data_IF_492922839621
#
_entry.id   IF_492922839621
#
_cell.length_a   1.000
_cell.length_b   1.000
_cell.length_c   1.000
_cell.angle_alpha   90.00
_cell.angle_beta   90.00
_cell.angle_gamma   90.00
#
_symmetry.space_group_name_H-M   'P 1'
#
loop_
_entity.id
_entity.type
_entity.pdbx_description
1 polymer ?
#
# COMPACT_ATOMS: atom_id res chain seq x y z
N UNK A 1 31.52 12.57 -10.00
CA UNK A 1 30.25 11.77 -10.82
C UNK A 1 28.61 12.64 -10.51
N UNK A 2 28.60 13.30 -11.83
CA UNK A 2 27.55 14.40 -11.31
C UNK A 2 25.76 13.27 -11.96
N UNK A 3 25.16 13.19 -11.10
CA UNK A 3 23.74 12.37 -11.25
C UNK A 3 23.01 13.48 -12.03
N UNK A 4 22.36 13.15 -13.26
CA UNK A 4 21.73 13.83 -14.19
C UNK A 4 20.41 13.08 -13.92
N UNK A 5 19.04 13.84 -13.89
CA UNK A 5 17.13 13.26 -13.39
C UNK A 5 16.46 14.56 -13.94
N UNK A 6 15.40 14.21 -14.26
CA UNK A 6 14.13 14.50 -14.65
C UNK A 6 12.90 14.77 -13.74
N UNK A 7 12.60 16.65 -13.71
CA UNK A 7 11.92 16.99 -12.78
C UNK A 7 10.30 16.62 -13.44
N UNK A 8 9.42 16.14 -12.50
CA UNK A 8 8.21 15.90 -13.47
C UNK A 8 7.04 16.15 -12.26
N UNK A 9 6.32 17.24 -13.03
CA UNK A 9 5.11 18.22 -12.62
C UNK A 9 3.80 17.70 -13.52
N UNK A 10 3.29 17.14 -12.49
CA UNK A 10 1.26 16.87 -12.26
C UNK A 10 0.47 17.84 -11.92
N UNK A 11 -0.20 18.19 -13.05
CA UNK A 11 -0.97 18.89 -12.78
C UNK A 11 -2.87 18.02 -12.41
N UNK A 12 -3.35 18.50 -11.51
CA UNK A 12 -4.77 17.75 -11.29
C UNK A 12 -5.53 19.08 -11.10
N UNK A 13 -7.09 18.71 -11.93
CA UNK A 13 -7.90 19.58 -11.51
C UNK A 13 -8.19 20.24 -10.31
N UNK A 14 -8.84 21.20 -9.57
CA UNK A 14 -9.38 21.26 -7.91
C UNK A 14 -11.18 20.40 -7.96
N UNK A 15 -10.95 19.87 -7.56
CA UNK A 15 -12.13 19.22 -7.27
C UNK A 15 -13.49 19.67 -5.86
N UNK A 16 -12.67 19.75 -5.35
CA UNK A 16 -13.18 20.92 -4.51
C UNK A 16 -13.52 22.55 -4.22
N UNK A 17 -14.58 22.10 -4.81
CA UNK A 17 -15.79 23.70 -5.12
C UNK A 17 -15.83 24.12 -4.06
N UNK A 18 -15.15 24.81 -3.38
CA UNK A 18 -15.66 25.86 -2.38
C UNK A 18 -16.65 26.76 -2.71
N UNK A 19 -17.63 27.20 -2.21
CA UNK A 19 -18.50 27.91 -1.96
C UNK A 19 -18.15 29.16 -1.97
N UNK A 20 -17.34 29.90 -3.10
CA UNK A 20 -16.37 31.62 -2.48
C UNK A 20 -17.52 32.07 -3.15
N UNK A 21 -17.46 33.00 -1.73
CA UNK A 21 -18.27 34.01 -2.46
C UNK A 21 -17.90 34.96 -4.22
N UNK A 22 -16.60 34.74 -4.33
CA UNK A 22 -16.43 34.81 -5.87
C UNK A 22 -15.81 33.56 -6.56
N UNK A 23 -16.48 33.34 -7.60
CA UNK A 23 -16.33 32.47 -8.31
C UNK A 23 -14.75 32.59 -8.94
N UNK A 24 -14.13 32.04 -8.97
CA UNK A 24 -12.91 31.38 -9.73
C UNK A 24 -12.74 31.98 -11.04
N UNK A 25 -11.87 32.98 -11.47
CA UNK A 25 -12.49 33.42 -12.81
C UNK A 25 -11.59 32.40 -13.71
N UNK A 26 -10.66 31.27 -13.49
CA UNK A 26 -9.79 31.15 -13.85
C UNK A 26 -10.29 29.15 -13.70
N UNK A 27 -9.77 27.81 -14.01
CA UNK A 27 -9.94 26.68 -13.59
C UNK A 27 -8.59 26.44 -12.92
N UNK A 28 -8.77 26.10 -11.43
CA UNK A 28 -7.73 26.12 -10.68
C UNK A 28 -6.92 24.77 -10.70
N UNK A 29 -6.37 24.45 -9.98
CA UNK A 29 -5.50 23.21 -10.10
C UNK A 29 -4.16 22.69 -9.01
N UNK A 30 -4.20 21.72 -8.49
CA UNK A 30 -3.09 21.17 -7.89
C UNK A 30 -1.89 20.68 -8.57
N UNK A 31 -1.10 21.13 -8.27
CA UNK A 31 1.08 20.72 -8.69
C UNK A 31 1.10 20.12 -7.66
N UNK A 32 1.36 18.82 -8.17
CA UNK A 32 2.22 17.70 -7.49
C UNK A 32 3.88 17.26 -8.57
N UNK A 33 5.11 18.21 -7.55
CA UNK A 33 6.27 17.90 -8.25
C UNK A 33 6.98 16.85 -7.67
N UNK A 34 7.86 15.84 -8.41
CA UNK A 34 8.65 15.44 -7.83
C UNK A 34 9.97 15.25 -9.07
N UNK A 35 11.18 14.73 -8.84
CA UNK A 35 12.35 14.87 -9.03
C UNK A 35 12.85 13.22 -9.30
N UNK A 36 13.15 12.94 -10.56
CA UNK A 36 13.46 11.47 -10.77
C UNK A 36 15.05 11.26 -11.70
N UNK A 37 15.04 10.28 -11.07
CA UNK A 37 16.79 9.78 -12.12
C UNK A 37 16.57 8.27 -12.63
N UNK A 38 15.44 8.14 -12.71
CA UNK A 38 14.80 6.51 -13.63
C UNK A 38 14.62 7.45 -14.94
N UNK A 39 14.68 5.79 -15.58
CA UNK A 39 14.67 6.14 -17.24
C UNK A 39 12.73 5.59 -17.62
N UNK A 40 12.24 5.74 -16.38
CA UNK A 40 10.64 5.35 -17.06
C UNK A 40 9.96 6.88 -17.40
N UNK A 41 8.89 6.11 -17.81
CA UNK A 41 7.62 7.15 -19.04
C UNK A 41 7.70 8.34 -17.41
N UNK A 42 6.55 9.37 -18.55
CA UNK A 42 6.77 10.17 -17.40
C UNK A 42 5.10 9.61 -16.31
N UNK A 43 4.47 9.20 -17.37
CA UNK A 43 2.82 8.39 -16.65
C UNK A 43 3.78 7.62 -15.36
N UNK A 44 4.37 6.24 -15.94
CA UNK A 44 4.95 5.97 -15.13
C UNK A 44 5.57 5.50 -13.61
N UNK A 45 6.34 6.87 -13.92
CA UNK A 45 7.40 7.37 -12.74
C UNK A 45 6.12 8.04 -12.06
N UNK A 46 5.50 9.06 -12.51
CA UNK A 46 4.21 9.06 -11.59
C UNK A 46 3.27 8.37 -10.89
N UNK A 47 2.98 7.01 -11.44
CA UNK A 47 2.19 6.47 -10.56
C UNK A 47 3.35 5.65 -9.92
N UNK A 48 4.73 5.28 -10.23
CA UNK A 48 5.46 4.58 -8.89
C UNK A 48 5.74 5.72 -7.98
N UNK A 49 6.14 7.04 -8.32
CA UNK A 49 5.57 8.13 -6.65
C UNK A 49 4.40 7.95 -5.82
N UNK A 50 3.53 8.14 -6.40
CA UNK A 50 2.41 7.83 -5.87
C UNK A 50 2.22 6.41 -5.32
N UNK A 51 2.41 5.12 -5.71
CA UNK A 51 2.56 3.62 -5.18
C UNK A 51 3.64 3.59 -3.88
N UNK A 52 4.68 5.11 -3.61
CA UNK A 52 5.21 4.87 -2.45
C UNK A 52 4.74 5.49 -1.31
N UNK A 53 3.33 6.24 -0.96
CA UNK A 53 2.56 6.74 -0.21
C UNK A 53 1.86 4.81 0.55
N UNK A 54 1.88 3.72 -0.44
CA UNK A 54 1.46 2.50 0.49
C UNK A 54 2.07 2.57 1.73
N UNK A 55 3.56 2.58 2.07
CA UNK A 55 4.28 2.21 2.75
C UNK A 55 4.04 2.44 4.39
N UNK A 56 2.75 3.22 4.47
CA UNK A 56 2.33 3.65 5.94
C UNK A 56 1.31 2.27 6.07
N UNK A 57 0.46 2.02 4.60
CA UNK A 57 -0.55 0.51 5.32
C UNK A 57 0.24 -0.61 5.50
N UNK A 58 1.60 -0.77 5.09
CA UNK A 58 2.38 -1.86 4.99
C UNK A 58 2.95 -1.97 6.71
N UNK A 59 3.34 -0.98 7.30
CA UNK A 59 3.69 -0.83 8.31
C UNK A 59 2.64 -0.59 9.52
N UNK A 60 1.33 -0.31 9.21
CA UNK A 60 0.98 -0.38 10.23
C UNK A 60 0.51 -1.74 11.23
N UNK A 61 -0.13 -2.96 9.83
CA UNK A 61 -0.06 -4.48 10.05
C UNK A 61 0.84 -4.88 11.61
N UNK A 62 2.22 -4.68 11.37
CA UNK A 62 3.05 -5.12 12.23
C UNK A 62 2.86 -4.61 13.45
N UNK A 63 2.88 -3.18 13.06
CA UNK A 63 2.78 -1.97 14.54
C UNK A 63 1.51 -2.48 15.56
N UNK A 64 0.24 -2.83 14.83
CA UNK A 64 -0.60 -3.47 15.37
C UNK A 64 -0.83 -4.53 15.77
N UNK A 65 0.18 -5.66 15.80
CA UNK A 65 0.11 -6.61 15.96
C UNK A 65 1.89 -7.25 16.88
N UNK A 66 2.67 -7.89 15.93
CA UNK A 66 3.74 -8.48 16.91
C UNK A 66 4.49 -7.11 17.41
N UNK A 67 4.56 -5.99 17.19
CA UNK A 67 5.36 -4.89 17.25
C UNK A 67 4.62 -4.43 18.67
N UNK A 68 3.63 -4.59 18.94
CA UNK A 68 2.37 -3.71 19.94
C UNK A 68 2.82 -4.63 21.25
N UNK A 69 3.24 -5.56 21.06
CA UNK A 69 3.54 -6.24 22.62
C UNK A 69 5.01 -7.00 22.48
N UNK A 70 6.73 -6.32 22.70
CA UNK A 70 7.96 -6.95 22.94
C UNK A 70 7.59 -7.74 24.32
N UNK A 71 8.01 -9.15 23.54
CA UNK A 71 7.70 -10.51 25.12
C UNK A 71 8.91 -10.39 26.36
N UNK A 72 9.92 -9.47 26.08
CA UNK A 72 10.95 -9.99 26.60
C UNK A 72 11.16 -8.04 27.56
N UNK A 73 12.13 -8.26 28.42
CA UNK A 73 12.61 -7.05 28.96
C UNK A 73 14.03 -7.19 28.47
N UNK A 74 14.70 -8.12 27.24
CA UNK A 74 15.91 -8.46 27.12
C UNK A 74 16.13 -7.83 26.11
N UNK A 75 16.95 -6.76 25.42
CA UNK A 75 17.07 -6.19 23.82
C UNK A 75 17.17 -7.33 22.73
N UNK A 76 18.06 -8.15 23.00
CA UNK A 76 18.59 -9.34 22.36
C UNK A 76 17.43 -10.28 21.72
N UNK A 77 16.38 -11.01 22.69
CA UNK A 77 15.58 -10.85 22.91
C UNK A 77 14.61 -10.77 21.72
N UNK A 78 14.15 -9.43 22.15
CA UNK A 78 13.41 -8.39 21.53
C UNK A 78 13.84 -8.20 19.75
N UNK A 79 14.82 -7.81 19.86
CA UNK A 79 15.68 -8.13 18.32
C UNK A 79 15.47 -9.26 17.28
N UNK A 80 15.57 -10.39 18.01
CA UNK A 80 15.07 -11.79 17.56
C UNK A 80 13.72 -12.02 17.25
N UNK A 81 12.62 -11.66 17.98
CA UNK A 81 11.54 -11.68 17.75
C UNK A 81 11.17 -10.45 16.66
N UNK A 82 11.81 -9.47 16.38
CA UNK A 82 11.84 -8.53 15.16
C UNK A 82 11.65 -8.82 14.03
N UNK A 83 12.64 -9.86 13.80
CA UNK A 83 13.48 -10.53 12.88
C UNK A 83 12.30 -11.80 12.55
N UNK A 84 12.02 -12.66 12.87
CA UNK A 84 10.59 -13.66 13.43
C UNK A 84 9.14 -12.60 12.93
N UNK A 85 8.93 -11.97 13.61
CA UNK A 85 7.87 -11.30 13.41
C UNK A 85 7.63 -10.58 11.74
N UNK A 86 8.61 -10.05 11.41
CA UNK A 86 9.12 -9.66 9.89
C UNK A 86 9.06 -10.55 8.49
N UNK A 87 9.76 -11.59 8.95
CA UNK A 87 9.90 -12.91 7.98
C UNK A 87 8.43 -13.72 7.83
N UNK A 88 7.37 -13.56 9.28
CA UNK A 88 5.95 -14.13 8.99
C UNK A 88 5.31 -13.22 8.22
N UNK A 89 5.49 -11.78 8.56
CA UNK A 89 4.80 -10.71 7.83
C UNK A 89 4.88 -10.53 6.46
N UNK A 90 6.14 -10.61 5.94
CA UNK A 90 6.44 -10.68 4.32
C UNK A 90 6.19 -12.05 4.04
N UNK A 91 5.99 -13.42 4.02
CA UNK A 91 5.86 -14.58 3.88
C UNK A 91 4.08 -14.53 3.52
N UNK A 92 3.72 -14.15 4.58
CA UNK A 92 2.52 -13.94 4.63
C UNK A 92 1.83 -13.22 3.51
N UNK A 93 2.06 -11.58 3.22
CA UNK A 93 1.85 -10.86 2.02
C UNK A 93 2.29 -11.46 0.86
N UNK A 94 3.31 -12.44 1.36
CA UNK A 94 3.63 -12.59 -0.20
C UNK A 94 2.68 -13.94 -0.80
N UNK A 95 2.69 -14.53 -0.11
CA UNK A 95 1.26 -15.52 -0.02
C UNK A 95 -0.24 -15.08 -0.56
N UNK A 96 -0.60 -13.75 0.45
CA UNK A 96 -1.46 -13.49 -0.22
C UNK A 96 -1.37 -12.40 -1.91
N UNK A 97 -0.69 -12.61 -1.99
CA UNK A 97 -0.24 -11.66 -3.91
C UNK A 97 -0.23 -13.02 -4.40
N UNK A 98 0.03 -14.53 -4.06
CA UNK A 98 0.20 -15.59 -4.55
C UNK A 98 -1.53 -15.72 -5.06
N UNK A 99 -2.49 -15.96 -3.85
CA UNK A 99 -3.34 -16.58 -3.43
C UNK A 99 -4.30 -15.60 -4.58
N UNK A 100 -4.40 -14.30 -4.81
CA UNK A 100 -5.30 -13.17 -5.72
C UNK A 100 -6.47 -13.18 -4.86
N UNK A 101 -7.38 -12.87 -5.45
CA UNK A 101 -8.74 -12.87 -4.63
C UNK A 101 -9.05 -11.35 -4.11
N UNK A 102 -8.86 -10.63 -4.44
CA UNK A 102 -8.54 -9.59 -3.90
C UNK A 102 -7.51 -9.28 -2.18
N UNK A 103 -6.89 -10.36 -2.20
CA UNK A 103 -6.02 -9.97 -0.76
C UNK A 103 -4.87 -9.53 -1.03
N UNK A 104 -4.12 -9.00 -2.13
CA UNK A 104 -2.63 -8.52 -2.51
C UNK A 104 -2.57 -7.22 -1.88
N UNK A 105 -4.10 -6.44 -1.71
CA UNK A 105 -4.01 -4.98 -1.10
C UNK A 105 -5.07 -4.84 0.32
N UNK A 106 -5.38 -6.14 0.91
CA UNK A 106 -5.58 -6.63 2.07
C UNK A 106 -5.26 -6.20 3.32
N UNK A 107 -5.95 -5.83 4.75
CA UNK A 107 -5.04 -6.24 5.97
C UNK A 107 -4.19 -6.72 6.33
N UNK A 108 -3.21 -7.37 6.74
CA UNK A 108 -2.64 -8.26 7.33
C UNK A 108 -3.66 -9.16 8.36
N UNK A 109 -4.62 -8.41 9.27
CA UNK A 109 -5.63 -9.36 9.97
C UNK A 109 -6.20 -9.94 8.90
N UNK A 110 -7.21 -9.50 7.98
CA UNK A 110 -7.57 -10.16 7.40
C UNK A 110 -6.89 -11.18 6.25
N UNK A 111 -6.19 -10.85 5.87
CA UNK A 111 -5.13 -11.91 5.42
C UNK A 111 -5.32 -13.43 6.76
N UNK A 112 -4.56 -13.03 7.52
CA UNK A 112 -4.37 -14.01 9.06
C UNK A 112 -5.75 -14.64 8.56
N UNK A 113 -7.13 -14.18 9.03
CA UNK A 113 -8.64 -14.47 8.99
C UNK A 113 -8.79 -15.38 7.87
N UNK A 114 -8.47 -15.38 6.52
CA UNK A 114 -8.82 -15.59 5.48
C UNK A 114 -7.94 -16.99 5.09
N UNK A 115 -6.25 -16.72 5.22
CA UNK A 115 -5.72 -17.35 4.63
C UNK A 115 -4.94 -19.06 5.34
N UNK A 116 -4.93 -18.21 6.88
CA UNK A 116 -4.12 -18.81 7.95
C UNK A 116 -4.88 -19.81 8.72
N UNK A 117 -6.01 -18.50 9.77
CA UNK A 117 -7.24 -19.12 10.42
C UNK A 117 -7.57 -19.94 8.96
N UNK A 118 -7.37 -21.46 8.74
CA UNK A 118 -8.55 -22.41 8.53
C UNK A 118 -10.13 -21.72 8.47
N UNK A 119 -10.38 -21.05 7.68
CA UNK A 119 -12.06 -21.42 7.82
C UNK A 119 -12.22 -22.80 7.01
N UNK A 120 -13.06 -23.64 7.53
CA UNK A 120 -13.89 -24.64 7.36
C UNK A 120 -15.22 -23.69 6.95
N UNK A 121 -15.09 -22.93 5.74
CA UNK A 121 -16.21 -22.95 5.44
C UNK A 121 -16.05 -21.90 3.64
N UNK A 122 -16.74 -22.86 2.76
CA UNK A 122 -16.61 -22.79 1.19
C UNK A 122 -15.98 -21.87 0.93
N UNK A 123 -14.94 -22.25 0.02
CA UNK A 123 -14.05 -21.66 -1.00
C UNK A 123 -15.04 -20.78 -2.41
N UNK A 124 -14.90 -19.84 -2.43
CA UNK A 124 -15.67 -18.94 -3.54
C UNK A 124 -15.70 -20.14 -4.88
N UNK A 125 -16.58 -20.36 -5.28
CA UNK A 125 -16.45 -20.88 -6.52
C UNK A 125 -16.72 -20.15 -7.91
N UNK A 126 -15.23 -20.30 -8.20
CA UNK A 126 -15.24 -19.47 -9.69
C UNK A 126 -16.02 -19.86 -10.95
N UNK A 127 -17.50 -19.48 -11.17
CA UNK A 127 -18.13 -19.73 -12.28
C UNK A 127 -20.06 -19.51 -12.39
N UNK A 128 -20.10 -18.60 -11.46
CA UNK A 128 -21.97 -18.51 -11.35
C UNK A 128 -21.98 -17.82 -12.25
N UNK A 129 -21.95 -18.06 -13.74
CA UNK A 129 -23.00 -17.37 -14.76
C UNK A 129 -24.34 -17.31 -14.45
N UNK A 130 -24.61 -15.87 -14.05
CA UNK A 130 -25.40 -15.82 -14.05
C UNK A 130 -26.32 -15.61 -15.57
N UNK A 131 -26.77 -15.81 -16.17
CA UNK A 131 -27.36 -15.69 -17.74
C UNK A 131 -29.19 -15.34 -17.34
N UNK A 132 -29.25 -14.72 -18.09
CA UNK A 132 -30.69 -14.02 -18.80
C UNK A 132 -31.00 -12.49 -17.20
#
# INVERSE_FOLDING_TARGET
MLIIGRLVVRRIPELDKKDLEHPTLFDTHRFHVFYTTNDLSTVAAGKTYRAHFVIEFVHAGPKNSALAHLPAGVFTANAAWLVLAVMVFNLTRAAATIVGAGLATATTATIRRNLVTVQTGSLPQPGASCST
#
